data_IF_633781400521
#
_entry.id   IF_633781400521
#
_cell.length_a   1.000
_cell.length_b   1.000
_cell.length_c   1.000
_cell.angle_alpha   90.00
_cell.angle_beta   90.00
_cell.angle_gamma   90.00
#
_symmetry.space_group_name_H-M   'P 1'
#
loop_
_entity.id
_entity.type
_entity.pdbx_description
1 polymer ?
#
# COMPACT_ATOMS: atom_id res chain seq x y z
N UNK A 1 41.89 9.57 -14.95
CA UNK A 1 40.59 9.54 -15.56
C UNK A 1 39.56 8.43 -15.61
N UNK A 2 39.86 6.98 -15.71
CA UNK A 2 39.21 6.05 -15.42
C UNK A 2 39.03 5.74 -13.62
N UNK A 3 39.89 5.59 -13.05
CA UNK A 3 39.56 5.93 -11.40
C UNK A 3 38.51 6.92 -11.34
N UNK A 4 38.84 8.03 -11.51
CA UNK A 4 37.73 8.83 -10.76
C UNK A 4 36.71 8.87 -11.40
N UNK A 5 36.03 8.63 -13.03
CA UNK A 5 34.88 7.76 -13.33
C UNK A 5 34.15 6.99 -12.51
N UNK A 6 35.27 5.73 -11.94
CA UNK A 6 34.32 4.51 -11.48
C UNK A 6 34.21 5.15 -10.19
N UNK A 7 34.59 5.92 -9.57
CA UNK A 7 34.23 6.34 -8.49
C UNK A 7 32.95 7.16 -8.05
N UNK A 8 32.69 8.05 -9.17
CA UNK A 8 31.78 8.90 -9.35
C UNK A 8 30.32 7.80 -9.59
N UNK A 9 30.71 6.56 -10.35
CA UNK A 9 29.70 6.02 -10.55
C UNK A 9 29.23 5.26 -9.06
N UNK A 10 30.06 4.65 -8.61
CA UNK A 10 30.24 4.13 -7.31
C UNK A 10 29.25 5.01 -6.36
N UNK A 11 29.69 6.35 -6.02
CA UNK A 11 28.53 6.99 -5.26
C UNK A 11 27.51 7.28 -5.83
N UNK A 12 26.89 7.42 -7.51
CA UNK A 12 25.50 7.47 -7.12
C UNK A 12 25.06 5.94 -7.29
N UNK A 13 25.71 4.91 -7.17
CA UNK A 13 25.11 3.92 -7.19
C UNK A 13 24.94 3.45 -5.57
N UNK A 14 25.45 4.30 -4.41
CA UNK A 14 25.36 4.16 -3.14
C UNK A 14 24.08 5.15 -2.60
N UNK A 15 23.88 6.45 -3.37
CA UNK A 15 22.68 7.65 -3.13
C UNK A 15 21.87 6.96 -3.81
N UNK A 16 21.84 6.45 -4.98
CA UNK A 16 20.44 5.13 -5.65
C UNK A 16 20.36 3.87 -4.77
N UNK A 17 21.09 3.67 -4.07
CA UNK A 17 20.19 2.61 -2.96
C UNK A 17 19.52 3.02 -1.69
N UNK A 18 20.51 4.07 -1.14
CA UNK A 18 20.26 4.65 -0.37
C UNK A 18 18.13 5.56 -0.56
N UNK A 19 18.24 5.77 -1.53
CA UNK A 19 17.07 6.26 -2.38
C UNK A 19 15.98 5.24 -2.11
N UNK A 20 16.50 3.99 -2.82
CA UNK A 20 15.54 2.88 -2.98
C UNK A 20 14.99 2.42 -1.60
N UNK A 21 16.27 2.33 -1.04
CA UNK A 21 15.78 1.86 0.66
C UNK A 21 14.86 2.55 1.40
N UNK A 22 14.98 4.19 1.11
CA UNK A 22 13.95 5.00 1.85
C UNK A 22 12.82 4.81 1.56
N UNK A 23 12.30 4.22 -0.37
CA UNK A 23 11.25 4.47 -0.20
C UNK A 23 10.26 3.42 -0.24
N UNK A 24 11.63 1.80 -0.13
CA UNK A 24 11.27 0.39 0.73
C UNK A 24 10.51 0.36 2.37
N UNK A 25 11.15 1.49 2.64
CA UNK A 25 10.99 1.43 4.43
C UNK A 25 9.74 2.03 4.45
N UNK A 26 9.46 3.27 3.70
CA UNK A 26 7.86 4.54 3.57
C UNK A 26 6.87 3.45 2.93
N UNK A 27 7.18 2.61 2.07
CA UNK A 27 6.14 1.60 1.70
C UNK A 27 5.72 0.80 2.49
N UNK A 28 6.64 0.17 3.16
CA UNK A 28 6.69 -0.52 4.19
C UNK A 28 5.67 -0.48 5.54
N UNK A 29 5.85 1.03 5.95
CA UNK A 29 5.58 1.71 6.62
C UNK A 29 3.75 2.32 6.60
N UNK A 30 3.54 2.27 5.32
CA UNK A 30 2.54 2.70 4.92
C UNK A 30 1.43 1.59 4.59
N UNK A 31 1.97 0.39 3.94
CA UNK A 31 0.97 -0.87 4.01
C UNK A 31 0.92 -1.46 5.55
N UNK A 32 1.99 -1.30 6.78
CA UNK A 32 1.47 -1.03 7.95
C UNK A 32 0.05 -0.33 8.42
N UNK A 33 0.10 0.67 8.08
CA UNK A 33 -0.66 1.25 8.63
C UNK A 33 -2.47 1.58 7.68
N UNK A 34 -1.54 1.10 6.50
CA UNK A 34 -3.41 0.20 5.65
C UNK A 34 -3.75 -0.66 6.02
N UNK A 35 -3.05 -1.82 6.34
CA UNK A 35 -3.60 -3.03 7.06
C UNK A 35 -4.32 -2.42 8.46
N UNK A 36 -4.11 -2.26 9.53
CA UNK A 36 -4.26 -1.36 10.64
C UNK A 36 -5.59 -0.84 10.46
N UNK A 37 -5.62 0.19 9.46
CA UNK A 37 -7.30 1.16 9.33
C UNK A 37 -8.24 -0.19 8.32
N UNK A 38 -7.80 -1.26 7.48
CA UNK A 38 -8.59 -2.29 6.98
C UNK A 38 -9.23 -2.87 8.54
N UNK A 39 -8.69 -3.45 9.34
CA UNK A 39 -8.64 -4.01 10.19
C UNK A 39 -9.57 -3.52 11.01
N UNK A 40 -9.53 -2.01 11.18
CA UNK A 40 -10.30 -1.09 12.12
C UNK A 40 -11.51 -1.00 10.97
N UNK A 41 -11.58 -0.88 10.38
CA UNK A 41 -12.81 -0.76 9.10
C UNK A 41 -13.86 -2.18 9.35
N UNK A 42 -13.09 -3.27 9.17
CA UNK A 42 -13.64 -4.24 9.04
C UNK A 42 -14.76 -4.89 10.86
N UNK A 43 -13.89 -4.17 11.30
CA UNK A 43 -14.47 -3.96 13.20
C UNK A 43 -15.58 -3.06 13.22
N UNK A 44 -15.87 -2.24 12.71
CA UNK A 44 -16.52 -1.44 12.13
C UNK A 44 -17.96 -1.78 12.07
N UNK A 45 -17.88 -2.19 10.46
CA UNK A 45 -18.93 -2.49 9.68
C UNK A 45 -19.37 -3.91 10.40
N UNK A 46 -18.73 -4.82 11.18
CA UNK A 46 -19.34 -6.06 11.96
C UNK A 46 -19.89 -4.72 13.16
N UNK A 47 -19.38 -4.09 14.16
CA UNK A 47 -20.36 -2.89 15.13
C UNK A 47 -21.72 -2.76 14.25
N UNK A 48 -21.87 -1.96 13.19
CA UNK A 48 -22.77 -1.67 12.49
C UNK A 48 -23.75 -2.66 12.19
N UNK A 49 -23.10 -3.72 12.07
CA UNK A 49 -24.28 -5.14 11.44
C UNK A 49 -24.78 -5.50 12.65
N UNK A 50 -24.16 -5.55 13.89
CA UNK A 50 -25.07 -6.04 15.01
C UNK A 50 -26.27 -4.74 15.47
N UNK A 51 -25.65 -3.57 15.30
CA UNK A 51 -27.01 -2.43 15.69
C UNK A 51 -28.11 -2.52 14.22
N UNK A 52 -27.54 -2.59 13.31
CA UNK A 52 -28.54 -2.93 12.30
C UNK A 52 -29.43 -3.78 12.65
N UNK A 53 -29.36 -4.97 13.18
CA UNK A 53 -30.36 -6.07 13.33
C UNK A 53 -31.47 -5.59 14.96
N UNK A 54 -30.88 -4.71 15.62
CA UNK A 54 -31.26 -3.63 16.78
C UNK A 54 -32.59 -2.87 16.12
N UNK A 55 -32.47 -2.56 14.86
CA UNK A 55 -33.52 -1.26 14.19
C UNK A 55 -32.40 -0.24 13.87
N UNK A 56 -32.38 -0.10 12.63
CA UNK A 56 -31.23 0.78 11.68
C UNK A 56 -31.27 2.04 11.61
N UNK A 57 -30.11 2.98 12.18
CA UNK A 57 -30.00 4.24 11.86
C UNK A 57 -29.68 4.61 10.23
N UNK A 58 -29.81 5.76 9.42
CA UNK A 58 -29.47 6.21 8.41
C UNK A 58 -27.75 6.05 8.09
N UNK A 59 -27.40 6.84 9.37
CA UNK A 59 -26.14 7.02 9.04
C UNK A 59 -25.05 5.50 9.20
N UNK A 60 -25.61 4.45 9.93
CA UNK A 60 -24.94 3.28 9.87
C UNK A 60 -24.76 2.54 8.07
N UNK A 61 -26.29 3.07 7.91
CA UNK A 61 -26.08 2.64 6.24
C UNK A 61 -25.16 3.53 5.51
N UNK A 62 -25.13 4.55 5.36
CA UNK A 62 -23.65 5.58 4.49
C UNK A 62 -22.77 5.15 5.01
N UNK A 63 -22.17 5.32 5.75
CA UNK A 63 -20.69 4.23 6.90
C UNK A 63 -20.61 2.26 5.96
N UNK A 64 -21.36 2.21 6.11
CA UNK A 64 -20.70 0.59 5.27
C UNK A 64 -20.79 0.67 4.31
N UNK A 65 -21.50 1.62 3.14
CA UNK A 65 -21.22 1.66 2.12
C UNK A 65 -19.58 2.29 1.97
N UNK A 66 -19.09 3.38 2.26
CA UNK A 66 -18.00 4.29 2.77
C UNK A 66 -16.85 3.15 2.29
N UNK A 67 -17.06 2.34 3.53
CA UNK A 67 -16.13 1.53 4.04
C UNK A 67 -16.26 0.29 3.39
N UNK A 68 -17.08 -0.26 2.34
CA UNK A 68 -16.87 -1.12 1.10
C UNK A 68 -16.23 -0.40 0.20
N UNK A 69 -16.28 0.58 -0.14
CA UNK A 69 -16.04 1.76 -1.61
C UNK A 69 -14.32 1.41 -1.30
N UNK A 70 -14.09 1.84 0.17
CA UNK A 70 -12.68 2.14 0.31
C UNK A 70 -11.71 0.31 0.39
N UNK A 71 -12.17 -0.42 0.79
CA UNK A 71 -11.56 -1.81 0.72
C UNK A 71 -11.88 -2.52 -0.69
N UNK A 72 -12.88 -2.07 -1.70
CA UNK A 72 -12.25 -2.17 -2.73
C UNK A 72 -11.50 -1.69 -3.54
N UNK A 73 -10.97 -0.22 -3.47
CA UNK A 73 -10.52 0.53 -4.23
C UNK A 73 -8.84 0.42 -3.08
N UNK A 74 -8.69 -0.04 -2.27
CA UNK A 74 -7.41 -1.06 -1.86
C UNK A 74 -7.48 -2.33 -2.32
N UNK A 75 -8.18 -3.46 -2.73
CA UNK A 75 -7.94 -4.46 -3.39
C UNK A 75 -7.57 -4.22 -4.71
N UNK A 76 -8.13 -3.29 -5.12
CA UNK A 76 -7.73 -2.81 -6.83
C UNK A 76 -6.35 -2.03 -6.68
N UNK A 77 -5.94 -1.54 -6.20
CA UNK A 77 -4.59 -0.81 -5.93
C UNK A 77 -3.55 -1.97 -5.62
N UNK A 78 -3.85 -2.77 -4.64
CA UNK A 78 -2.40 -3.70 -4.24
C UNK A 78 -2.98 -5.07 -5.77
N UNK A 79 -3.79 -5.38 -6.42
CA UNK A 79 -4.07 -5.86 -7.56
C UNK A 79 -2.61 -5.68 -8.69
N UNK A 80 -2.86 -4.21 -8.75
CA UNK A 80 -2.30 -3.29 -9.66
C UNK A 80 -0.63 -3.27 -9.39
N UNK A 81 -0.16 -2.87 -8.24
CA UNK A 81 0.90 -3.36 -7.56
C UNK A 81 1.76 -4.76 -7.64
N UNK A 82 0.78 -5.93 -7.73
CA UNK A 82 1.51 -7.20 -7.71
C UNK A 82 1.22 -7.60 -9.47
N UNK A 83 0.76 -7.15 -10.33
CA UNK A 83 0.41 -7.28 -11.58
C UNK A 83 1.85 -6.56 -12.19
N UNK A 84 2.18 -5.39 -11.82
CA UNK A 84 3.28 -4.24 -12.16
C UNK A 84 4.85 -5.61 -12.19
N UNK A 85 5.06 -6.04 -10.82
CA UNK A 85 5.89 -6.89 -10.76
C UNK A 85 5.97 -8.10 -11.61
N UNK A 86 5.20 -8.33 -12.00
CA UNK A 86 5.42 -9.49 -13.52
C UNK A 86 5.87 -9.05 -14.38
N UNK A 87 6.09 -8.02 -14.99
CA UNK A 87 6.10 -6.99 -16.08
C UNK A 87 7.61 -6.09 -15.79
N UNK A 88 8.96 -6.73 -15.42
CA UNK A 88 9.57 -6.30 -14.75
C UNK A 88 10.59 -7.29 -16.07
N UNK A 89 11.58 -6.57 -17.09
CA UNK A 89 12.40 -7.60 -18.20
C UNK A 89 13.10 -7.94 -17.35
N UNK A 90 12.98 -9.67 -17.84
CA UNK A 90 14.38 -10.04 -17.64
C UNK A 90 15.75 -9.66 -17.16
N UNK A 91 16.67 -10.04 -16.55
CA UNK A 91 18.15 -9.57 -16.43
C UNK A 91 18.83 -9.54 -17.80
N UNK A 92 19.44 -8.46 -18.44
CA UNK A 92 20.42 -8.52 -19.40
C UNK A 92 21.59 -10.10 -19.37
N UNK A 93 21.56 -10.77 -20.06
CA UNK A 93 22.39 -11.56 -20.28
C UNK A 93 23.59 -11.05 -21.25
#
# INVERSE_FOLDING_TARGET
>A
MAETAITAVLSKLGELAVSEAKILLQVGDDIILLRDRLEWLQAFVRDADRKRRAGTDGLTRVWVRQTRDVAFDTEDALDDFFHEEVRLPSPIH
#
